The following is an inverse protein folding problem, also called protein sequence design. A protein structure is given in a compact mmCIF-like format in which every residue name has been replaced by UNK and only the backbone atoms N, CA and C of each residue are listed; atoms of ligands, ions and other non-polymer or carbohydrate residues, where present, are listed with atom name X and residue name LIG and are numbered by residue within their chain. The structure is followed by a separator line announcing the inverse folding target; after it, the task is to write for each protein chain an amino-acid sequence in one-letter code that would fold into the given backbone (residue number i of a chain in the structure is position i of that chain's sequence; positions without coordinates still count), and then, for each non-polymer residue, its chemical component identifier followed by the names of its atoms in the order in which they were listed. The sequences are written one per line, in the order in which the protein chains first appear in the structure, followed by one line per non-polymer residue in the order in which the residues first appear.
data_IF_220739772355
#
_entry.id   IF_220739772355
#
_cell.length_a   1.000
_cell.length_b   1.000
_cell.length_c   1.000
_cell.angle_alpha   90.00
_cell.angle_beta   90.00
_cell.angle_gamma   90.00
#
_symmetry.space_group_name_H-M   'P 1'
#
loop_
_entity.id
_entity.type
_entity.pdbx_description
1 polymer ?
#
# COMPACT_ATOMS: atom_id res chain seq x y z
N UNK A 1 2.11 -0.19 14.95
CA UNK A 1 3.62 1.38 14.53
C UNK A 1 3.07 2.54 14.30
N UNK A 2 2.74 3.03 13.56
CA UNK A 2 2.51 4.00 13.02
C UNK A 2 0.92 4.94 13.00
N UNK A 3 0.26 3.79 14.10
CA UNK A 3 -1.52 3.85 13.95
C UNK A 3 -1.82 5.44 14.63
N UNK A 4 -0.60 5.84 15.69
CA UNK A 4 -1.38 7.03 15.95
C UNK A 4 -0.83 8.17 15.08
N UNK A 5 -0.25 7.63 14.21
CA UNK A 5 0.06 9.02 13.05
C UNK A 5 -1.00 9.04 12.03
N UNK A 6 -1.04 7.88 11.57
CA UNK A 6 -1.93 7.41 10.50
C UNK A 6 -3.72 7.27 11.11
N UNK A 7 -3.83 6.36 12.05
CA UNK A 7 -5.07 6.36 12.30
C UNK A 7 -5.55 5.10 13.13
N UNK A 8 -4.82 4.06 12.32
CA UNK A 8 -5.66 3.00 12.36
C UNK A 8 -4.05 1.75 11.18
N UNK A 9 -4.71 0.74 11.88
CA UNK A 9 -3.70 -0.40 11.78
C UNK A 9 -3.96 -0.70 10.05
N UNK A 10 -5.29 -0.42 9.74
CA UNK A 10 -5.72 -0.59 8.24
C UNK A 10 -4.78 0.17 7.33
N UNK A 11 -4.87 1.74 7.51
CA UNK A 11 -4.18 3.03 7.23
C UNK A 11 -2.86 2.45 7.13
N UNK A 12 -2.41 1.98 7.88
CA UNK A 12 -0.83 1.82 8.02
C UNK A 12 -0.23 0.54 7.19
N UNK A 13 -1.02 -0.26 7.11
CA UNK A 13 -1.05 -1.12 5.84
C UNK A 13 -0.95 -0.80 4.85
N UNK A 14 -2.42 -0.29 4.03
CA UNK A 14 -1.81 0.43 3.06
C UNK A 14 -1.18 1.33 2.61
N UNK A 15 -0.50 2.09 3.67
CA UNK A 15 0.43 2.99 3.21
C UNK A 15 1.89 2.16 2.89
N UNK A 16 1.74 1.48 3.77
CA UNK A 16 3.25 0.39 4.10
C UNK A 16 3.30 0.05 2.53
N UNK A 17 1.99 -0.48 1.69
CA UNK A 17 2.20 -1.55 0.85
C UNK A 17 2.48 -0.19 -0.63
N UNK A 18 2.08 0.53 -0.28
CA UNK A 18 2.27 1.44 -1.42
C UNK A 18 3.77 1.71 -1.53
N UNK A 19 3.76 2.26 -0.12
CA UNK A 19 5.69 2.58 -0.15
C UNK A 19 6.86 0.96 -0.22
N UNK A 20 6.12 -0.04 -0.46
CA UNK A 20 7.16 -1.00 -0.67
C UNK A 20 7.23 -1.22 -2.19
N UNK A 21 5.30 -1.37 -2.58
CA UNK A 21 5.27 -1.94 -3.97
C UNK A 21 4.97 -0.81 -5.27
N UNK A 22 4.93 0.31 -4.65
CA UNK A 22 5.03 1.54 -5.39
C UNK A 22 3.69 2.14 -6.02
N UNK A 23 2.63 0.99 -5.90
CA UNK A 23 1.36 1.24 -6.68
C UNK A 23 0.68 -0.24 -5.70
N UNK A 24 -0.66 0.24 -6.10
CA UNK A 24 -1.15 -1.18 -5.30
C UNK A 24 -3.35 -0.69 -5.83
N UNK A 25 -4.03 -2.37 -5.69
CA UNK A 25 -5.26 -1.74 -6.02
C UNK A 25 -5.93 -2.55 -4.93
N UNK A 26 -7.04 -1.99 -4.49
CA UNK A 26 -7.88 -2.44 -3.46
C UNK A 26 -8.01 -4.33 -2.96
N UNK A 27 -8.01 -4.93 -4.11
CA UNK A 27 -7.90 -6.29 -3.87
C UNK A 27 -6.90 -6.65 -4.08
N UNK A 28 -5.83 -6.53 -4.42
CA UNK A 28 -4.46 -6.77 -4.15
C UNK A 28 -3.82 -6.59 -2.82
N UNK A 29 -4.47 -5.06 -2.00
CA UNK A 29 -3.96 -5.08 -0.87
C UNK A 29 -4.48 -5.64 0.06
N UNK A 30 -5.70 -5.89 -0.27
CA UNK A 30 -6.90 -6.81 0.55
C UNK A 30 -6.56 -8.05 0.67
N UNK A 31 -5.73 -8.47 -0.36
CA UNK A 31 -5.74 -10.40 -0.09
C UNK A 31 -3.94 -10.26 0.55
N UNK A 32 -3.35 -9.27 0.40
CA UNK A 32 -1.94 -9.19 0.60
C UNK A 32 -2.11 -9.39 2.38
N UNK A 33 -3.19 -8.32 3.31
CA UNK A 33 -3.23 -8.33 4.60
C UNK A 33 -4.12 -9.10 5.29
N UNK A 34 -4.77 -10.05 4.32
CA UNK A 34 -6.24 -10.91 4.88
C UNK A 34 -7.03 -9.52 5.04
N UNK A 35 -7.55 -8.47 5.08
CA UNK A 35 -8.22 -7.44 5.21
C UNK A 35 -9.77 -7.45 4.55
N UNK A 36 -10.46 -6.82 4.57
CA UNK A 36 -11.97 -6.64 3.63
C UNK A 36 -11.44 -5.90 2.58
N UNK A 37 -11.78 -5.94 1.62
CA UNK A 37 -11.72 -4.94 0.54
C UNK A 37 -12.26 -3.68 0.26
N UNK A 38 -13.50 -3.56 1.12
CA UNK A 38 -14.58 -2.81 1.44
C UNK A 38 -13.71 -1.74 2.37
N UNK A 39 -13.02 -2.09 3.17
CA UNK A 39 -12.12 -1.66 4.26
C UNK A 39 -10.40 -0.92 3.57
N UNK A 40 -10.33 -2.10 2.48
CA UNK A 40 -8.87 -1.01 2.33
C UNK A 40 -9.44 0.18 0.80
N UNK A 41 -10.64 -0.09 0.52
CA UNK A 41 -11.10 0.88 -0.97
C UNK A 41 -11.65 2.22 0.32
N UNK A 42 -11.93 1.98 1.40
CA UNK A 42 -12.18 3.69 2.07
C UNK A 42 -10.83 3.96 2.19
N UNK A 43 -9.88 3.21 2.97
CA UNK A 43 -8.61 3.63 3.31
C UNK A 43 -7.76 4.35 2.13
N UNK A 44 -8.17 3.93 0.76
CA UNK A 44 -7.43 4.29 -0.45
C UNK A 44 -8.30 5.71 -0.75
N UNK A 45 -9.55 5.77 -0.94
CA UNK A 45 -10.69 6.99 -1.26
C UNK A 45 -10.50 8.11 -0.20
N UNK A 46 -10.06 8.02 1.25
CA UNK A 46 -9.75 8.79 1.80
C UNK A 46 -8.24 9.47 1.79
N UNK A 47 -7.73 8.84 1.47
CA UNK A 47 -6.46 9.38 1.09
C UNK A 47 -6.23 9.88 0.07
N UNK A 48 -6.98 9.24 -1.60
CA UNK A 48 -7.10 9.89 -2.57
C UNK A 48 -7.86 11.40 -2.34
N UNK A 49 -8.98 11.52 -1.33
CA UNK A 49 -9.56 12.76 -1.52
C UNK A 49 -8.81 13.50 -0.75
N UNK A 50 -7.88 13.85 -0.19
CA UNK A 50 -6.97 14.12 0.73
C UNK A 50 -5.60 14.51 0.29
N UNK A 51 -5.60 14.19 -1.23
CA UNK A 51 -4.59 14.71 -2.04
C UNK A 51 -3.19 14.11 -1.99
N UNK A 52 -3.28 12.86 -1.18
CA UNK A 52 -2.00 11.96 -0.46
C UNK A 52 -1.50 10.93 -1.57
N UNK A 53 -2.99 10.14 -2.72
CA UNK A 53 -3.09 9.44 -3.31
C UNK A 53 -3.56 10.01 -4.56
N UNK A 54 -3.07 9.35 -6.03
CA UNK A 54 -3.72 9.72 -7.16
C UNK A 54 -4.01 8.36 -7.72
N UNK A 55 -4.72 8.22 -8.11
CA UNK A 55 -5.25 6.84 -8.98
C UNK A 55 -5.65 6.67 -10.78
N UNK A 56 -5.47 6.22 -10.88
CA UNK A 56 -5.63 5.76 -12.78
C UNK A 56 -6.45 4.13 -13.24
N UNK A 57 -7.49 4.58 -14.12
CA UNK A 57 -7.87 3.10 -14.22
C UNK A 57 -7.19 2.59 -15.38
N UNK A 58 -7.11 1.41 -14.77
CA UNK A 58 -6.24 0.37 -15.80
C UNK A 58 -6.86 -0.76 -16.01
N UNK A 59 -7.52 -1.37 -17.13
CA UNK A 59 -8.38 -2.08 -17.53
C UNK A 59 -9.91 -1.49 -16.71
N UNK A 60 -10.42 -2.52 -16.16
CA UNK A 60 -11.37 -2.31 -15.08
C UNK A 60 -11.04 -2.23 -13.35
N UNK A 61 -9.40 -1.79 -12.88
CA UNK A 61 -8.75 -1.71 -11.76
C UNK A 61 -8.37 0.05 -11.85
N UNK A 62 -8.52 0.21 -10.19
CA UNK A 62 -8.26 1.31 -10.19
C UNK A 62 -6.83 1.33 -9.36
N UNK A 63 -5.75 1.43 -9.79
CA UNK A 63 -4.40 1.53 -9.55
C UNK A 63 -4.14 3.14 -8.40
N UNK A 64 -3.73 3.47 -7.59
CA UNK A 64 -3.36 4.04 -6.81
C UNK A 64 -1.51 4.33 -6.47
N UNK A 65 -1.64 5.50 -6.29
CA UNK A 65 0.39 5.72 -6.20
C UNK A 65 0.39 7.12 -5.60
N UNK A 66 1.16 7.32 -4.46
CA UNK A 66 1.42 8.40 -3.97
C UNK A 66 1.61 9.66 -5.11
N UNK A 67 1.21 10.28 -4.79
CA UNK A 67 0.47 12.12 -5.50
C UNK A 67 2.04 12.59 -5.46
N UNK A 68 2.21 12.78 -6.74
CA UNK A 68 4.21 13.19 -6.57
C UNK A 68 3.71 15.09 -6.28
N UNK A 69 2.50 15.34 -6.43
CA UNK A 69 2.68 17.04 -6.32
C UNK A 69 1.95 17.08 -4.51
N UNK A 70 2.31 16.04 -4.07
CA UNK A 70 1.52 16.42 -2.89
C UNK A 70 2.55 16.82 -1.29
N UNK A 71 1.87 18.05 -1.11
CA UNK A 71 2.68 19.11 -0.28
C UNK A 71 3.44 18.68 0.92
N UNK A 72 3.30 17.25 1.45
CA UNK A 72 3.70 16.35 2.04
C UNK A 72 4.66 15.03 1.90
N UNK A 73 4.61 15.30 0.70
CA UNK A 73 5.11 13.73 0.00
C UNK A 73 6.55 13.70 0.83
N UNK A 74 7.66 14.47 0.97
CA UNK A 74 8.61 13.79 1.00
C UNK A 74 8.57 13.43 2.60
N UNK A 75 7.96 14.03 3.55
CA UNK A 75 7.78 13.73 5.02
C UNK A 75 7.22 12.20 4.85
N UNK A 76 6.24 12.51 4.27
CA UNK A 76 5.53 10.90 4.15
C UNK A 76 6.45 9.55 3.46
N UNK A 77 7.21 9.79 2.08
CA UNK A 77 7.88 8.70 2.02
C UNK A 77 9.00 8.77 3.33
N UNK A 78 9.69 9.77 3.94
CA UNK A 78 10.60 9.61 4.86
C UNK A 78 10.49 8.50 6.06
N UNK A 79 8.96 9.32 6.07
CA UNK A 79 8.55 8.47 7.44
C UNK A 79 8.17 6.69 7.34
N UNK A 80 7.75 6.55 5.77
CA UNK A 80 6.71 5.42 5.64
C UNK A 80 8.20 4.42 4.80
N UNK A 81 9.41 5.29 4.74
CA UNK A 81 10.78 4.28 4.10
C UNK A 81 11.40 3.93 5.52
N UNK A 82 11.35 4.63 6.87
CA UNK A 82 11.52 4.43 7.69
C UNK A 82 10.81 3.23 8.42
N UNK A 83 9.96 2.97 8.77
CA UNK A 83 8.73 2.46 9.13
C UNK A 83 9.01 1.27 8.07
N UNK A 84 9.14 0.59 7.22
CA UNK A 84 9.53 -0.29 6.57
C UNK A 84 10.83 -0.49 6.84
N UNK A 85 11.67 -0.08 7.59
CA UNK A 85 13.16 -0.74 8.50
C UNK A 85 12.79 -1.07 8.98
N UNK A 86 11.93 -0.48 10.18
CA UNK A 86 11.76 -1.55 11.14
C UNK A 86 10.57 -2.33 11.56
N UNK A 87 10.03 -2.69 10.29
CA UNK A 87 8.53 -2.95 10.07
C UNK A 87 8.86 -4.47 10.92
N UNK A 88 7.72 -5.05 11.08
CA UNK A 88 8.31 -7.03 11.94
C UNK A 88 8.72 -7.74 10.67
N UNK A 89 9.45 -8.97 11.02
CA UNK A 89 9.55 -9.40 9.52
C UNK A 89 8.40 -10.56 9.51
N UNK A 90 7.63 -10.59 9.41
CA UNK A 90 6.04 -11.32 9.33
C UNK A 90 5.80 -10.02 8.27
N UNK A 91 5.71 -8.92 8.75
CA UNK A 91 5.32 -7.94 7.54
C UNK A 91 5.93 -7.85 6.44
N UNK A 92 7.34 -7.71 6.71
CA UNK A 92 7.55 -7.36 5.85
C UNK A 92 8.03 -9.12 4.52
N UNK A 93 7.91 -9.87 5.38
CA UNK A 93 7.85 -11.23 4.32
C UNK A 93 6.62 -11.10 3.28
N UNK A 94 5.92 -10.60 3.89
CA UNK A 94 4.24 -10.22 3.38
C UNK A 94 4.03 -9.59 1.88
N UNK A 95 5.29 -8.68 2.32
CA UNK A 95 5.13 -7.87 1.32
C UNK A 95 6.35 -7.99 -0.05
N UNK A 96 7.26 -9.16 0.42
CA UNK A 96 8.03 -9.54 -0.69
C UNK A 96 7.61 -10.40 -1.57
N UNK A 97 6.68 -11.64 -0.36
CA UNK A 97 6.43 -12.70 -0.90
C UNK A 97 5.07 -12.63 -2.02
N UNK A 98 4.21 -11.25 -2.10
CA UNK A 98 3.66 -11.15 -3.03
C UNK A 98 4.32 -11.14 -3.77
N UNK A 99 4.89 -10.13 -3.90
CA UNK A 99 5.64 -9.62 -5.03
C UNK A 99 6.48 -10.58 -6.06
N UNK A 100 6.52 -11.98 -5.77
CA UNK A 100 7.56 -12.72 -6.29
C UNK A 100 6.39 -14.18 -6.73
N UNK A 101 5.02 -14.28 -6.52
CA UNK A 101 4.46 -14.88 -6.58
C UNK A 101 3.94 -15.22 -7.76
N UNK A 102 3.45 -13.89 -8.25
CA UNK A 102 3.43 -13.65 -9.94
C UNK A 102 4.36 -14.43 -10.70
N UNK A 103 5.32 -14.33 -10.50
CA UNK A 103 6.60 -14.74 -11.15
C UNK A 103 7.09 -16.25 -11.32
N UNK A 104 6.41 -16.57 -9.72
CA UNK A 104 6.36 -18.28 -10.15
C UNK A 104 6.02 -18.93 -10.90
N UNK A 105 4.52 -18.21 -10.63
CA UNK A 105 3.38 -18.86 -10.99
C UNK A 105 3.52 -18.99 -12.41
N UNK A 106 4.14 -17.86 -13.15
CA UNK A 106 4.49 -17.67 -14.57
C UNK A 106 5.15 -18.50 -15.37
N UNK A 107 6.07 -18.76 -14.32
CA UNK A 107 6.70 -19.98 -14.68
C UNK A 107 6.78 -21.39 -14.81
N UNK A 108 6.04 -21.52 -14.09
CA UNK A 108 6.43 -22.93 -13.18
C UNK A 108 7.36 -23.74 -14.22
N UNK A 109 7.95 -22.81 -14.36
CA UNK A 109 8.49 -23.22 -14.65
C UNK A 109 9.10 -23.51 -14.66
#
# INVERSE_FOLDING_TARGET
MLEAVVGSEGAERVLLFLAARRQGYALEIANTFGMSVSNVQKHLERMERDGLLVSDKVGRTRVFVFNPRSLFKEEVDSLLTKALGFAPPALKEQLLLDRRRPRRKGKPL
#
